data_IF_154347141493
#
_entry.id   IF_154347141493
#
_cell.length_a   1.000
_cell.length_b   1.000
_cell.length_c   1.000
_cell.angle_alpha   90.00
_cell.angle_beta   90.00
_cell.angle_gamma   90.00
#
_symmetry.space_group_name_H-M   'P 1'
#
loop_
_entity.id
_entity.type
_entity.pdbx_description
1 polymer ?
#
# COMPACT_ATOMS: atom_id res chain seq x y z
N UNK A 1 0.17 -15.42 -64.36
CA UNK A 1 -0.87 -15.50 -62.98
C UNK A 1 -0.26 -15.69 -61.82
N UNK A 2 -0.15 -15.00 -61.15
CA UNK A 2 0.05 -14.50 -59.69
C UNK A 2 -0.51 -15.14 -59.11
N UNK A 3 -0.42 -16.19 -58.62
CA UNK A 3 -0.80 -17.08 -56.98
C UNK A 3 -0.45 -16.06 -56.00
N UNK A 4 -1.54 -15.67 -55.45
CA UNK A 4 -1.06 -15.25 -54.20
C UNK A 4 -1.49 -16.12 -52.96
N UNK A 5 -0.11 -16.31 -51.82
CA UNK A 5 -0.44 -16.89 -51.07
C UNK A 5 -1.82 -16.88 -50.14
N UNK A 6 -1.76 -18.68 -49.40
CA UNK A 6 -3.17 -18.16 -48.63
C UNK A 6 -3.05 -17.37 -47.58
N UNK A 7 -3.92 -17.13 -47.20
CA UNK A 7 -4.12 -16.38 -45.88
C UNK A 7 -3.84 -17.26 -44.49
N UNK A 8 -2.79 -16.69 -44.26
CA UNK A 8 -2.38 -17.25 -43.01
C UNK A 8 -3.73 -17.35 -41.57
N UNK A 9 -3.94 -18.73 -41.44
CA UNK A 9 -4.76 -18.98 -40.40
C UNK A 9 -4.74 -17.98 -39.20
N UNK A 10 -5.44 -17.77 -38.30
CA UNK A 10 -5.55 -17.17 -37.50
C UNK A 10 -4.86 -17.77 -36.17
N UNK A 11 -3.55 -17.24 -35.60
CA UNK A 11 -2.48 -17.53 -34.53
C UNK A 11 -3.13 -18.22 -33.16
N UNK A 12 -3.00 -19.17 -32.98
CA UNK A 12 -3.71 -19.88 -31.43
C UNK A 12 -3.08 -18.89 -30.83
N UNK A 13 -4.18 -18.27 -29.61
CA UNK A 13 -4.39 -17.62 -28.45
C UNK A 13 -2.47 -18.21 -27.92
N UNK A 14 -1.45 -16.92 -28.07
CA UNK A 14 -0.99 -17.54 -27.32
C UNK A 14 -1.00 -17.02 -25.78
N UNK A 15 -0.78 -17.83 -24.70
CA UNK A 15 -0.82 -17.58 -23.13
C UNK A 15 -0.22 -16.16 -23.11
N UNK A 16 -0.24 -15.15 -21.97
CA UNK A 16 -0.06 -14.31 -21.52
C UNK A 16 1.30 -14.18 -21.71
N UNK A 17 1.68 -15.62 -20.82
CA UNK A 17 3.45 -15.71 -20.81
C UNK A 17 3.90 -16.00 -21.86
N UNK A 18 3.52 -16.52 -22.91
CA UNK A 18 4.52 -16.81 -24.35
C UNK A 18 4.47 -15.29 -25.30
N UNK A 19 3.89 -14.64 -24.49
CA UNK A 19 3.65 -13.58 -25.17
C UNK A 19 4.78 -12.11 -24.69
N UNK A 20 4.76 -12.58 -23.01
CA UNK A 20 5.63 -12.00 -22.43
C UNK A 20 7.04 -12.45 -22.86
N UNK A 21 7.64 -13.76 -22.92
CA UNK A 21 8.71 -14.11 -23.18
C UNK A 21 9.03 -13.59 -25.18
N UNK A 22 8.21 -13.39 -25.40
CA UNK A 22 8.40 -13.39 -26.69
C UNK A 22 8.98 -11.90 -27.34
N UNK A 23 8.46 -10.83 -26.52
CA UNK A 23 8.61 -9.57 -26.63
C UNK A 23 9.54 -8.38 -25.33
N UNK A 24 9.89 -9.14 -24.43
CA UNK A 24 10.58 -8.24 -23.36
C UNK A 24 9.74 -7.04 -23.00
N UNK A 25 8.32 -7.54 -22.72
CA UNK A 25 7.84 -6.49 -22.09
C UNK A 25 7.45 -6.55 -20.63
N UNK A 26 8.60 -5.69 -20.36
CA UNK A 26 9.07 -5.62 -19.20
C UNK A 26 7.47 -4.84 -18.25
N UNK A 27 6.21 -4.26 -18.51
CA UNK A 27 5.44 -3.84 -18.02
C UNK A 27 4.29 -5.14 -17.82
N UNK A 28 4.21 -5.70 -18.40
CA UNK A 28 3.59 -6.94 -18.77
C UNK A 28 3.87 -7.89 -17.47
N UNK A 29 5.24 -8.10 -17.43
CA UNK A 29 5.94 -9.35 -16.32
C UNK A 29 5.81 -8.16 -15.26
N UNK A 30 5.92 -6.98 -14.59
CA UNK A 30 5.55 -6.41 -13.72
C UNK A 30 4.04 -6.40 -13.38
N UNK A 31 3.35 -6.42 -13.99
CA UNK A 31 1.58 -6.51 -13.87
C UNK A 31 1.26 -8.21 -13.17
N UNK A 32 1.91 -8.96 -14.05
CA UNK A 32 1.84 -10.45 -13.82
C UNK A 32 2.41 -10.95 -12.26
N UNK A 33 2.96 -9.86 -12.26
CA UNK A 33 4.06 -10.29 -10.87
C UNK A 33 3.07 -9.84 -9.61
N UNK A 34 2.50 -8.58 -9.86
CA UNK A 34 1.90 -7.73 -8.84
C UNK A 34 0.54 -8.56 -8.75
N UNK A 35 -0.10 -9.11 -9.73
CA UNK A 35 -1.30 -10.20 -9.88
C UNK A 35 -0.71 -11.57 -9.03
N UNK A 36 0.33 -11.94 -8.69
CA UNK A 36 0.86 -13.29 -8.25
C UNK A 36 1.07 -12.34 -6.75
N UNK A 37 1.41 -11.45 -6.31
CA UNK A 37 1.15 -10.91 -4.63
C UNK A 37 -0.29 -10.90 -3.93
N UNK A 38 -0.75 -10.42 -4.91
CA UNK A 38 -2.64 -10.17 -4.80
C UNK A 38 -3.15 -11.33 -4.75
N UNK A 39 -2.70 -12.32 -5.47
CA UNK A 39 -3.57 -13.99 -5.08
C UNK A 39 -2.50 -14.62 -4.22
N UNK A 40 -1.20 -14.10 -3.90
CA UNK A 40 -0.23 -14.67 -2.11
C UNK A 40 -1.72 -14.38 -1.43
N UNK A 41 -1.56 -12.97 -1.36
CA UNK A 41 -2.56 -12.49 -0.12
C UNK A 41 -4.11 -13.27 0.46
N UNK A 42 -4.79 -13.39 -0.84
CA UNK A 42 -6.18 -13.98 -1.17
C UNK A 42 -5.91 -15.28 -0.59
N UNK A 43 -5.38 -16.59 -0.79
CA UNK A 43 -4.86 -17.68 -0.73
C UNK A 43 -3.98 -17.75 1.03
N UNK A 44 -3.15 -16.95 1.27
CA UNK A 44 -2.92 -16.85 2.87
C UNK A 44 -4.20 -16.50 4.13
N UNK A 45 -4.83 -16.47 3.36
CA UNK A 45 -6.33 -15.77 4.57
C UNK A 45 -6.93 -17.06 4.96
N UNK A 46 -7.53 -17.76 4.20
CA UNK A 46 -7.68 -19.02 5.11
C UNK A 46 -7.18 -20.14 5.94
N UNK A 47 -5.54 -19.69 5.60
CA UNK A 47 -4.54 -20.68 6.44
C UNK A 47 -4.60 -20.21 7.73
N UNK A 48 -4.36 -18.99 7.49
CA UNK A 48 -3.88 -17.97 9.19
C UNK A 48 -5.45 -18.39 9.35
N UNK A 49 -6.90 -17.92 9.23
CA UNK A 49 -8.03 -18.32 9.66
C UNK A 49 -7.99 -20.20 9.91
N UNK A 50 -7.87 -20.63 10.62
CA UNK A 50 -7.97 -22.16 11.48
C UNK A 50 -7.77 -23.12 10.19
N UNK A 51 -7.12 -22.75 9.30
CA UNK A 51 -6.74 -23.94 8.31
C UNK A 51 -8.06 -24.55 7.73
N UNK A 52 -9.17 -24.41 7.55
CA UNK A 52 -10.30 -24.60 7.28
C UNK A 52 -10.36 -24.87 5.79
N UNK A 53 -10.18 -25.85 5.00
CA UNK A 53 -9.94 -26.66 4.13
C UNK A 53 -11.40 -26.21 3.09
N UNK A 54 -12.58 -26.30 3.29
CA UNK A 54 -13.25 -25.99 2.91
C UNK A 54 -13.90 -24.45 2.38
N UNK A 55 -13.37 -23.38 4.04
CA UNK A 55 -13.41 -22.11 3.54
C UNK A 55 -12.27 -21.80 2.29
N UNK A 56 -11.43 -22.92 1.83
CA UNK A 56 -10.26 -22.62 0.94
C UNK A 56 -10.74 -22.93 -0.37
N UNK A 57 -11.74 -24.07 -0.44
CA UNK A 57 -12.76 -24.52 -1.46
C UNK A 57 -13.71 -23.24 -2.10
N UNK A 58 -14.03 -22.15 -1.01
CA UNK A 58 -14.89 -21.45 -0.95
C UNK A 58 -14.72 -20.21 -1.51
N UNK A 59 -13.94 -19.76 -0.64
CA UNK A 59 -13.27 -18.36 -1.01
C UNK A 59 -12.62 -18.25 -1.91
N UNK A 60 -11.31 -18.94 -1.79
CA UNK A 60 -10.20 -18.70 -3.05
C UNK A 60 -11.05 -18.35 -4.44
N UNK A 61 -11.77 -19.40 -4.57
CA UNK A 61 -12.49 -19.53 -5.74
C UNK A 61 -13.68 -18.07 -6.22
N UNK A 62 -14.17 -18.10 -5.11
CA UNK A 62 -14.89 -16.47 -5.16
C UNK A 62 -14.63 -15.20 -5.31
N UNK A 63 -12.75 -15.48 -4.31
CA UNK A 63 -11.95 -14.18 -4.50
C UNK A 63 -11.40 -13.77 -5.44
N UNK A 64 -11.00 -15.21 -6.42
CA UNK A 64 -9.84 -14.99 -7.87
C UNK A 64 -10.69 -14.89 -8.69
N UNK A 65 -11.48 -15.85 -8.48
CA UNK A 65 -12.75 -15.55 -10.31
C UNK A 65 -13.59 -14.68 -10.44
N UNK A 66 -14.45 -13.97 -8.70
CA UNK A 66 -15.40 -13.11 -8.91
C UNK A 66 -15.14 -12.15 -8.70
N UNK A 67 -14.86 -11.92 -7.48
CA UNK A 67 -14.69 -10.73 -6.86
C UNK A 67 -13.34 -10.01 -7.40
N UNK A 68 -12.13 -10.46 -8.08
CA UNK A 68 -10.87 -9.68 -8.40
C UNK A 68 -11.15 -9.33 -9.62
N UNK A 69 -12.49 -10.11 -10.73
CA UNK A 69 -12.15 -9.55 -11.93
C UNK A 69 -13.27 -8.65 -12.02
N UNK A 70 -13.99 -9.00 -11.27
CA UNK A 70 -14.56 -7.29 -10.84
C UNK A 70 -14.51 -5.69 -10.42
N UNK A 71 -13.60 -6.17 -9.54
CA UNK A 71 -12.57 -5.29 -9.21
C UNK A 71 -11.79 -4.60 -10.61
N UNK A 72 -10.91 -5.35 -10.53
CA UNK A 72 -10.63 -4.82 -11.89
C UNK A 72 -11.35 -4.17 -13.27
N UNK A 73 -12.20 -4.88 -13.70
CA UNK A 73 -13.46 -4.13 -14.68
C UNK A 73 -13.83 -2.50 -14.02
N UNK A 74 -13.89 -2.93 -12.64
CA UNK A 74 -14.42 -0.79 -12.19
C UNK A 74 -12.76 -0.20 -12.01
N UNK A 75 -12.14 -1.03 -11.80
CA UNK A 75 -10.32 -0.09 -12.13
C UNK A 75 -10.56 0.61 -13.29
N UNK A 76 -10.62 -0.41 -14.93
CA UNK A 76 -10.52 -0.32 -15.82
C UNK A 76 -11.42 0.87 -16.72
N UNK A 77 -12.31 0.91 -16.56
CA UNK A 77 -13.83 1.66 -16.79
C UNK A 77 -13.95 2.92 -16.28
N UNK A 78 -13.52 2.76 -14.57
CA UNK A 78 -14.48 3.75 -14.37
C UNK A 78 -12.92 4.87 -13.04
N UNK A 79 -12.12 4.20 -12.58
CA UNK A 79 -11.11 5.30 -12.29
C UNK A 79 -10.42 5.21 -13.71
N UNK A 80 -10.25 4.89 -14.67
CA UNK A 80 -9.41 5.38 -15.56
C UNK A 80 -9.76 5.20 -17.27
N UNK A 81 -10.86 6.03 -17.27
CA UNK A 81 -12.05 6.07 -18.57
C UNK A 81 -11.33 6.28 -19.78
N UNK A 82 -9.79 7.04 -19.63
CA UNK A 82 -9.23 7.12 -21.22
C UNK A 82 -8.82 6.14 -21.93
N UNK A 83 -8.51 4.98 -21.86
CA UNK A 83 -7.50 4.14 -22.48
C UNK A 83 -7.69 2.75 -21.93
N UNK A 84 -7.83 1.72 -22.46
CA UNK A 84 -7.88 0.23 -22.27
C UNK A 84 -6.57 0.01 -22.01
N UNK A 85 -6.42 -0.41 -20.01
CA UNK A 85 -5.44 -0.39 -19.96
C UNK A 85 -4.57 -2.26 -20.08
N UNK A 86 -5.25 -2.62 -20.29
CA UNK A 86 -4.69 -4.20 -21.06
C UNK A 86 -3.54 -3.56 -22.59
N UNK A 87 -4.43 -3.22 -23.58
CA UNK A 87 -3.47 -2.27 -25.01
C UNK A 87 -2.72 -1.23 -24.35
N UNK A 88 -2.42 -0.75 -23.51
CA UNK A 88 -1.66 0.50 -22.72
C UNK A 88 -0.30 -0.18 -22.22
N UNK A 89 -1.02 -1.31 -21.81
CA UNK A 89 0.22 -2.25 -20.79
C UNK A 89 0.82 -3.12 -21.78
N UNK A 90 0.27 -3.62 -22.72
CA UNK A 90 0.75 -5.21 -23.42
C UNK A 90 1.02 -3.95 -24.98
N UNK A 91 0.88 -3.30 -25.73
CA UNK A 91 1.17 -2.52 -26.46
C UNK A 91 2.23 -1.06 -26.50
N UNK A 92 1.35 -0.10 -25.44
CA UNK A 92 2.57 0.73 -25.45
C UNK A 92 3.43 0.75 -24.73
N UNK A 93 3.79 -0.56 -23.57
CA UNK A 93 4.58 -0.94 -22.71
C UNK A 93 4.68 0.00 -21.74
N UNK A 94 3.34 0.84 -21.17
CA UNK A 94 3.24 1.49 -19.95
C UNK A 94 3.72 0.93 -18.93
N UNK A 95 4.93 0.79 -18.43
CA UNK A 95 4.82 0.28 -17.22
C UNK A 95 4.39 0.84 -15.77
N UNK A 96 4.42 2.08 -15.52
CA UNK A 96 3.65 2.69 -14.27
C UNK A 96 2.01 2.80 -14.43
N UNK A 97 1.63 2.66 -15.52
CA UNK A 97 0.08 2.07 -15.84
C UNK A 97 -0.05 0.77 -14.94
N UNK A 98 0.82 -0.08 -15.62
CA UNK A 98 0.91 -1.51 -14.67
C UNK A 98 0.87 -1.65 -13.30
N UNK A 99 1.71 -0.94 -12.73
CA UNK A 99 2.00 -0.77 -10.78
C UNK A 99 0.86 -0.02 -10.56
N UNK A 100 0.16 0.83 -11.15
CA UNK A 100 -1.05 0.97 -10.84
C UNK A 100 -2.02 0.37 -10.58
N UNK A 101 -2.50 -0.31 -11.50
CA UNK A 101 -3.22 -1.55 -12.00
C UNK A 101 -2.99 -2.66 -10.86
N UNK A 102 -1.63 -3.20 -10.57
CA UNK A 102 -1.59 -3.62 -9.58
C UNK A 102 -1.46 -4.10 -8.52
N UNK A 103 -0.65 -2.64 -7.71
CA UNK A 103 -0.96 -1.80 -6.74
C UNK A 103 -2.62 -1.72 -6.09
N UNK A 104 -3.60 -1.52 -7.00
CA UNK A 104 -4.59 -1.41 -6.48
C UNK A 104 -5.69 -2.92 -6.34
N UNK A 105 -5.00 -3.99 -7.18
CA UNK A 105 -4.93 -4.93 -6.95
C UNK A 105 -4.71 -5.50 -5.45
N UNK A 106 -3.57 -5.34 -5.56
CA UNK A 106 -2.96 -5.67 -3.78
C UNK A 106 -3.42 -5.05 -3.08
N UNK A 107 -4.25 -3.64 -2.92
CA UNK A 107 -4.82 -3.15 -1.56
C UNK A 107 -6.32 -4.12 -1.60
N UNK A 108 -6.94 -4.25 -3.00
CA UNK A 108 -8.04 -4.82 -2.91
C UNK A 108 -8.00 -6.05 -2.42
N UNK A 109 -7.04 -7.23 -2.29
CA UNK A 109 -6.73 -8.34 -1.72
C UNK A 109 -6.19 -8.11 -0.53
N UNK A 110 -5.84 -6.78 0.40
CA UNK A 110 -5.34 -6.70 1.42
C UNK A 110 -6.48 -6.66 2.04
N UNK A 111 -7.57 -5.33 1.64
CA UNK A 111 -8.92 -5.51 2.58
C UNK A 111 -9.47 -6.67 2.04
N UNK A 112 -9.67 -7.48 1.53
CA UNK A 112 -10.59 -8.87 1.28
C UNK A 112 -10.39 -9.84 2.40
N UNK A 113 -8.73 -9.73 2.64
CA UNK A 113 -8.07 -10.73 3.53
C UNK A 113 -8.45 -9.91 4.77
N UNK A 114 -8.10 -8.79 5.65
CA UNK A 114 -9.12 -8.15 6.65
C UNK A 114 -10.44 -8.13 7.18
N UNK A 115 -10.99 -7.64 5.60
CA UNK A 115 -12.86 -8.26 5.97
C UNK A 115 -13.35 -9.95 6.24
N UNK A 116 -12.26 -10.53 5.66
CA UNK A 116 -12.53 -12.68 5.96
C UNK A 116 -12.13 -12.49 7.37
N UNK A 117 -10.54 -12.10 7.94
CA UNK A 117 -10.50 -12.08 9.52
C UNK A 117 -11.56 -11.44 10.54
N UNK A 118 -11.85 -10.72 10.41
CA UNK A 118 -12.49 -9.39 10.94
C UNK A 118 -14.45 -10.51 10.83
N UNK A 119 -14.60 -10.69 9.58
CA UNK A 119 -15.97 -11.41 9.76
C UNK A 119 -16.10 -13.01 9.73
N UNK A 120 -14.80 -13.59 10.58
CA UNK A 120 -14.64 -15.53 10.61
C UNK A 120 -15.41 -15.71 11.57
N UNK A 121 -16.28 -16.57 11.46
CA UNK A 121 -16.87 -17.07 12.79
C UNK A 121 -15.98 -18.34 13.04
N UNK A 122 -16.23 -18.96 14.04
CA UNK A 122 -15.69 -20.62 13.95
C UNK A 122 -17.01 -21.35 14.59
N UNK A 123 -17.29 -22.04 13.68
CA UNK A 123 -18.25 -23.86 13.63
C UNK A 123 -18.38 -24.24 15.13
N UNK A 124 -19.73 -25.07 15.29
CA UNK A 124 -20.05 -25.25 16.68
C UNK A 124 -19.13 -26.60 17.79
N UNK A 125 -17.72 -26.62 16.87
CA UNK A 125 -16.87 -27.29 17.82
C UNK A 125 -16.15 -26.54 18.23
N UNK A 126 -15.96 -25.31 18.34
CA UNK A 126 -14.90 -23.95 18.95
C UNK A 126 -16.20 -23.06 19.57
N UNK A 127 -16.49 -22.34 20.72
CA UNK A 127 -16.68 -21.83 21.59
C UNK A 127 -16.62 -20.47 21.21
N UNK A 128 -15.49 -20.01 20.84
CA UNK A 128 -15.33 -18.61 20.50
C UNK A 128 -15.47 -18.14 19.42
N UNK A 129 -15.78 -17.35 19.23
CA UNK A 129 -16.24 -16.29 17.41
C UNK A 129 -14.78 -15.73 16.75
N UNK A 130 -13.60 -16.47 17.57
CA UNK A 130 -12.36 -15.71 16.72
C UNK A 130 -11.72 -16.50 15.99
N UNK A 131 -11.61 -16.60 14.54
CA UNK A 131 -10.54 -17.47 13.96
C UNK A 131 -9.25 -17.08 13.83
N UNK A 132 -8.83 -15.89 14.54
CA UNK A 132 -7.45 -15.91 14.82
C UNK A 132 -6.85 -16.49 15.52
N UNK A 133 -7.31 -17.41 16.55
CA UNK A 133 -6.79 -17.86 17.93
C UNK A 133 -7.46 -19.23 18.05
N UNK A 134 -8.13 -19.91 18.24
CA UNK A 134 -8.85 -21.29 17.65
C UNK A 134 -8.38 -22.14 18.78
N UNK A 135 -8.87 -22.82 19.19
CA UNK A 135 -8.22 -23.74 20.43
C UNK A 135 -8.52 -24.97 19.76
N UNK A 136 -6.95 -25.65 19.07
CA UNK A 136 -7.02 -26.80 18.26
C UNK A 136 -7.15 -28.01 18.86
N UNK A 137 -7.93 -28.76 17.86
CA UNK A 137 -7.95 -30.21 18.44
C UNK A 137 -6.16 -31.01 17.88
N UNK A 138 -5.73 -31.48 19.01
CA UNK A 138 -4.55 -32.37 19.35
C UNK A 138 -4.23 -32.88 18.27
N UNK A 139 -5.28 -32.82 16.94
CA UNK A 139 -5.30 -34.34 16.02
C UNK A 139 -5.51 -33.74 14.82
N UNK A 140 -4.84 -34.32 13.53
CA UNK A 140 -5.25 -33.83 12.05
C UNK A 140 -6.51 -34.14 11.64
N UNK A 141 -7.22 -34.92 12.44
CA UNK A 141 -8.83 -34.84 11.89
C UNK A 141 -9.53 -33.50 12.26
N UNK A 142 -9.58 -33.64 13.76
CA UNK A 142 -9.95 -32.05 14.55
C UNK A 142 -9.51 -30.74 13.78
N UNK A 143 -8.64 -30.87 13.48
CA UNK A 143 -7.89 -29.85 12.51
C UNK A 143 -8.03 -29.50 11.24
N UNK A 144 -8.30 -30.65 10.69
CA UNK A 144 -8.83 -30.83 9.11
C UNK A 144 -10.68 -30.05 9.06
N UNK A 145 -11.21 -30.65 10.22
CA UNK A 145 -12.99 -30.70 10.41
C UNK A 145 -13.14 -29.20 11.14
N UNK A 146 -12.44 -28.16 11.16
CA UNK A 146 -12.68 -26.84 11.34
C UNK A 146 -13.42 -26.70 10.56
N UNK A 147 -14.98 -26.03 10.86
CA UNK A 147 -15.25 -25.27 9.67
C UNK A 147 -15.05 -23.35 10.08
N UNK A 148 -14.44 -22.79 9.54
CA UNK A 148 -13.97 -21.15 9.62
C UNK A 148 -14.21 -20.76 8.32
N UNK A 149 -15.96 -21.11 8.16
CA UNK A 149 -16.43 -19.96 6.93
C UNK A 149 -16.43 -18.65 7.40
N UNK A 150 -16.13 -17.53 6.73
CA UNK A 150 -16.76 -15.72 6.65
C UNK A 150 -17.49 -16.39 6.43
N UNK A 151 -18.48 -15.22 7.62
CA UNK A 151 -19.73 -14.90 6.81
C UNK A 151 -19.69 -14.06 5.97
N UNK A 152 -19.55 -14.25 4.45
CA UNK A 152 -18.89 -13.36 3.42
C UNK A 152 -20.03 -12.37 2.83
N UNK A 153 -21.22 -12.18 3.29
CA UNK A 153 -22.38 -11.98 2.23
C UNK A 153 -23.11 -11.21 3.64
N UNK A 154 -22.38 -10.58 4.79
CA UNK A 154 -22.75 -9.57 5.50
C UNK A 154 -22.55 -8.16 4.73
N UNK A 155 -24.21 -7.84 5.07
CA UNK A 155 -24.21 -6.62 4.55
C UNK A 155 -23.01 -5.38 4.96
N UNK A 156 -22.29 -5.13 5.73
CA UNK A 156 -20.89 -4.73 6.39
C UNK A 156 -20.15 -4.99 5.00
N UNK A 157 -19.93 -6.37 4.99
CA UNK A 157 -18.79 -6.83 4.09
C UNK A 157 -18.98 -5.37 2.34
N UNK A 158 -20.61 -5.66 2.16
CA UNK A 158 -20.77 -5.06 0.95
C UNK A 158 -20.44 -3.38 0.87
N UNK A 159 -20.79 -3.32 2.17
CA UNK A 159 -20.27 -1.84 2.65
C UNK A 159 -19.17 -1.52 2.29
N UNK A 160 -18.44 -2.33 3.18
CA UNK A 160 -16.60 -2.04 2.74
C UNK A 160 -16.32 -2.05 2.03
N UNK A 161 -16.52 -2.82 0.76
CA UNK A 161 -16.16 -2.51 -0.67
C UNK A 161 -17.13 -1.62 -1.66
N UNK A 162 -18.18 -0.49 -0.83
CA UNK A 162 -19.04 -0.02 -1.71
C UNK A 162 -17.89 1.42 -1.24
N UNK A 163 -17.49 1.40 -0.25
CA UNK A 163 -16.76 2.32 0.43
C UNK A 163 -15.45 2.58 -0.14
N UNK A 164 -14.56 1.33 -0.80
CA UNK A 164 -13.50 1.38 -1.43
C UNK A 164 -13.54 1.77 -2.40
N UNK A 165 -14.24 1.46 -3.45
CA UNK A 165 -14.90 1.94 -4.50
C UNK A 165 -15.08 3.30 -4.48
N UNK A 166 -15.98 3.84 -3.58
CA UNK A 166 -16.16 5.47 -3.16
C UNK A 166 -15.05 6.23 -2.75
N UNK A 167 -14.08 5.68 -2.11
CA UNK A 167 -12.85 6.45 -1.86
C UNK A 167 -12.06 6.52 -2.91
N UNK A 168 -11.88 5.38 -4.07
CA UNK A 168 -10.88 5.99 -4.62
C UNK A 168 -11.15 6.80 -6.19
N UNK A 169 -12.25 7.26 -6.35
CA UNK A 169 -12.83 8.22 -6.83
C UNK A 169 -12.72 9.62 -6.01
N UNK A 170 -12.92 9.73 -5.10
CA UNK A 170 -12.67 10.74 -3.96
C UNK A 170 -10.71 10.72 -3.84
N UNK A 171 -10.30 9.96 -3.78
CA UNK A 171 -9.07 9.71 -3.70
C UNK A 171 -8.52 10.63 -5.31
N UNK A 172 -9.23 10.27 -5.97
CA UNK A 172 -8.53 10.85 -7.74
C UNK A 172 -9.09 12.02 -7.29
N UNK A 173 -10.36 12.54 -7.00
CA UNK A 173 -10.54 13.69 -6.74
C UNK A 173 -9.58 14.57 -6.19
N UNK A 174 -9.16 14.63 -5.42
CA UNK A 174 -7.77 15.51 -4.40
C UNK A 174 -6.67 15.20 -4.78
N UNK A 175 -6.26 14.22 -5.59
CA UNK A 175 -4.66 13.90 -6.37
C UNK A 175 -5.10 14.98 -7.50
N UNK A 176 -6.33 15.02 -8.02
CA UNK A 176 -6.49 15.63 -10.05
C UNK A 176 -6.54 17.44 -8.69
N UNK A 177 -6.90 17.60 -7.70
CA UNK A 177 -7.81 19.32 -7.20
C UNK A 177 -5.71 19.70 -7.10
N UNK A 178 -4.71 18.74 -6.48
CA UNK A 178 -3.62 19.20 -6.21
C UNK A 178 -2.52 20.08 -7.53
N UNK A 179 -2.63 19.13 -8.57
CA UNK A 179 -2.48 19.69 -9.66
C UNK A 179 -3.17 21.04 -10.56
N UNK A 180 -3.99 21.12 -10.14
CA UNK A 180 -5.49 22.27 -10.29
C UNK A 180 -5.32 23.13 -9.73
N UNK A 181 -4.99 23.36 -8.32
CA UNK A 181 -4.56 24.33 -7.73
C UNK A 181 -3.16 24.71 -7.56
N UNK A 182 -2.76 23.88 -8.14
CA UNK A 182 -0.51 23.96 -7.86
C UNK A 182 0.14 25.51 -8.09
N UNK A 183 -1.17 26.35 -9.33
CA UNK A 183 -0.64 27.67 -9.77
C UNK A 183 -1.49 28.75 -9.01
N UNK A 184 -2.56 28.59 -7.77
CA UNK A 184 -3.87 29.42 -7.43
C UNK A 184 -4.78 29.22 -7.71
N UNK A 185 -5.83 30.08 -6.97
CA UNK A 185 -7.23 29.60 -6.71
C UNK A 185 -7.91 30.07 -8.71
N UNK A 186 -7.29 31.02 -9.29
CA UNK A 186 -7.54 31.75 -10.26
C UNK A 186 -7.07 31.46 -11.69
N UNK A 187 -6.21 30.82 -11.34
CA UNK A 187 -5.76 29.57 -12.62
C UNK A 187 -5.89 28.67 -12.85
N UNK A 188 -6.18 27.87 -11.27
CA UNK A 188 -7.02 27.09 -11.37
C UNK A 188 -8.23 26.42 -12.09
N UNK A 189 -9.13 27.45 -12.04
CA UNK A 189 -10.56 27.09 -12.86
C UNK A 189 -10.36 27.29 -14.71
N UNK A 190 -8.68 27.93 -14.57
CA UNK A 190 -8.59 27.77 -16.21
C UNK A 190 -7.91 26.31 -16.78
N UNK A 191 -6.95 26.05 -15.87
CA UNK A 191 -5.90 24.96 -16.12
C UNK A 191 -7.08 23.58 -15.86
N UNK A 192 -7.95 23.95 -14.77
CA UNK A 192 -8.76 22.55 -14.68
C UNK A 192 -10.09 22.26 -15.97
N UNK A 193 -9.84 23.04 -17.19
CA UNK A 193 -10.31 22.51 -18.36
C UNK A 193 -9.84 22.34 -19.42
N UNK A 194 -8.03 22.26 -19.38
CA UNK A 194 -7.22 21.97 -20.45
C UNK A 194 -6.59 20.59 -19.81
N UNK A 195 -6.31 20.27 -17.96
CA UNK A 195 -5.83 19.76 -17.42
C UNK A 195 -6.44 18.45 -17.73
N UNK A 196 -5.90 17.20 -17.88
CA UNK A 196 -6.43 15.42 -17.86
C UNK A 196 -5.81 14.63 -17.13
N UNK A 197 -6.63 14.74 -15.89
CA UNK A 197 -5.33 13.09 -15.25
C UNK A 197 -5.28 11.98 -15.62
N UNK A 198 -6.27 11.54 -16.56
CA UNK A 198 -6.77 10.01 -17.06
C UNK A 198 -5.50 10.59 -18.25
N UNK A 199 -5.42 11.00 -18.98
CA UNK A 199 -4.79 11.36 -19.93
C UNK A 199 -3.29 11.11 -19.80
N UNK A 200 -2.44 11.84 -18.82
CA UNK A 200 -0.97 11.13 -18.15
C UNK A 200 -1.18 10.29 -17.53
N UNK A 201 -1.86 9.57 -16.70
CA UNK A 201 -1.47 8.67 -16.56
C UNK A 201 -1.74 7.42 -17.48
N UNK A 202 -2.41 7.90 -18.28
CA UNK A 202 -2.34 6.78 -20.11
C UNK A 202 -1.26 6.78 -20.74
N UNK A 203 -0.34 7.80 -20.17
CA UNK A 203 0.83 7.90 -21.08
C UNK A 203 1.96 7.46 -21.33
N UNK A 204 2.25 6.53 -21.69
CA UNK A 204 3.51 5.75 -21.39
C UNK A 204 4.90 6.72 -21.03
N UNK A 205 5.34 7.83 -21.74
CA UNK A 205 6.38 8.69 -20.78
C UNK A 205 6.14 9.47 -19.68
N UNK A 206 4.98 9.04 -18.90
CA UNK A 206 4.82 9.71 -17.86
C UNK A 206 4.50 8.81 -16.99
N UNK A 207 5.43 7.90 -16.04
CA UNK A 207 5.45 7.11 -15.69
C UNK A 207 5.72 7.16 -13.90
N UNK A 208 6.35 8.44 -13.49
CA UNK A 208 6.08 9.27 -12.31
C UNK A 208 4.82 9.73 -11.58
N UNK A 209 4.19 9.95 -12.50
CA UNK A 209 2.41 10.48 -12.03
C UNK A 209 1.71 9.34 -11.79
N UNK A 210 2.10 8.04 -12.00
CA UNK A 210 1.11 6.91 -11.94
C UNK A 210 1.61 6.12 -10.71
N UNK A 211 3.03 5.97 -10.62
CA UNK A 211 3.80 5.68 -9.14
C UNK A 211 3.29 6.49 -8.46
N UNK A 212 2.83 7.97 -7.61
CA UNK A 212 2.96 8.59 -6.97
C UNK A 212 1.15 8.27 -6.76
N UNK A 213 0.73 8.68 -7.74
CA UNK A 213 -0.98 7.80 -7.11
C UNK A 213 -1.32 6.67 -6.84
N UNK A 214 -0.56 5.60 -7.76
CA UNK A 214 -0.25 4.36 -6.76
C UNK A 214 0.50 4.37 -5.21
N UNK A 215 1.00 4.77 -4.94
CA UNK A 215 1.05 5.03 -3.34
C UNK A 215 0.36 6.01 -2.41
N UNK A 216 -0.10 7.00 -3.58
CA UNK A 216 -1.62 7.62 -2.51
C UNK A 216 -2.72 6.76 -2.49
N UNK A 217 -3.09 5.73 -3.02
CA UNK A 217 -4.02 5.11 -3.31
C UNK A 217 -3.90 3.60 -2.09
N UNK A 218 -2.72 3.42 -2.20
CA UNK A 218 -2.07 2.06 -0.95
C UNK A 218 -2.47 3.29 0.10
N UNK A 219 -1.77 3.92 0.33
CA UNK A 219 -1.69 4.59 1.51
C UNK A 219 -3.49 4.75 1.77
N UNK A 220 -4.31 5.44 1.52
CA UNK A 220 -5.48 5.57 1.74
C UNK A 220 -6.07 4.85 1.98
N UNK A 221 -6.05 3.23 0.86
CA UNK A 221 -6.45 1.94 1.02
C UNK A 221 -5.85 1.14 3.02
N UNK A 222 -4.44 1.68 2.86
CA UNK A 222 -3.99 1.15 4.61
C UNK A 222 -4.75 1.93 5.53
N UNK A 223 -5.24 2.85 5.49
CA UNK A 223 -5.85 4.29 6.30
C UNK A 223 -7.33 2.82 6.67
N UNK A 224 -7.96 3.00 5.34
CA UNK A 224 -9.25 2.28 5.62
C UNK A 224 -9.17 1.03 5.94
N UNK A 225 -8.31 0.00 5.69
CA UNK A 225 -7.91 -1.32 6.38
C UNK A 225 -7.84 -1.03 7.42
N UNK A 226 -7.41 -0.12 8.03
CA UNK A 226 -7.07 0.29 9.97
C UNK A 226 -8.61 0.55 10.42
N UNK A 227 -9.18 1.09 9.65
CA UNK A 227 -11.30 1.10 10.20
C UNK A 227 -11.81 0.41 9.79
N UNK A 228 -11.41 -1.10 9.05
CA UNK A 228 -12.29 -2.27 8.82
C UNK A 228 -11.77 -3.19 10.42
N UNK A 229 -10.82 -3.35 10.33
CA UNK A 229 -10.16 -3.71 11.93
C UNK A 229 -11.09 -4.09 13.28
N UNK A 230 -12.10 -3.24 13.01
CA UNK A 230 -12.74 -3.15 14.21
C UNK A 230 -14.27 -2.92 13.66
N UNK A 231 -15.15 -4.15 13.82
CA UNK A 231 -16.65 -3.74 13.05
C UNK A 231 -17.48 -3.64 13.79
N UNK A 232 -18.96 -2.96 13.74
CA UNK A 232 -20.05 -2.72 14.43
C UNK A 232 -20.87 -3.65 13.70
N UNK A 233 -21.34 -4.48 14.78
CA UNK A 233 -22.64 -5.26 14.22
C UNK A 233 -23.92 -4.45 13.90
N UNK A 234 -24.27 -3.22 14.13
CA UNK A 234 -25.24 -2.83 13.48
C UNK A 234 -24.70 -2.05 11.88
N UNK A 235 -25.47 -2.22 10.54
CA UNK A 235 -24.75 -1.85 9.36
C UNK A 235 -24.44 -0.64 9.20
N UNK A 236 -25.43 0.42 9.56
CA UNK A 236 -26.04 1.74 9.70
C UNK A 236 -24.83 2.73 10.53
N UNK A 237 -24.35 2.00 11.67
CA UNK A 237 -23.27 2.61 12.58
C UNK A 237 -21.77 2.01 12.04
N UNK A 238 -21.70 0.86 11.15
CA UNK A 238 -20.54 0.21 10.71
C UNK A 238 -20.07 1.86 9.21
N UNK A 239 -21.11 1.46 8.69
CA UNK A 239 -21.20 2.89 7.44
C UNK A 239 -20.94 3.88 8.05
N UNK A 240 -21.24 4.78 8.86
CA UNK A 240 -20.86 5.90 9.57
C UNK A 240 -19.40 5.95 9.78
N UNK A 241 -19.16 5.47 10.64
CA UNK A 241 -17.77 5.38 11.46
C UNK A 241 -17.03 5.12 10.18
N UNK A 242 -17.10 3.98 9.72
CA UNK A 242 -16.36 3.77 8.18
C UNK A 242 -16.08 5.47 7.56
N UNK A 243 -17.19 5.65 7.17
CA UNK A 243 -16.83 6.91 6.42
C UNK A 243 -16.46 8.17 7.26
N UNK A 244 -16.74 8.12 8.41
CA UNK A 244 -16.07 9.28 9.39
C UNK A 244 -14.77 8.95 9.63
N UNK A 245 -14.07 7.89 9.51
CA UNK A 245 -12.70 7.64 10.09
C UNK A 245 -12.12 7.58 9.19
N UNK A 246 -12.23 7.25 7.50
CA UNK A 246 -11.96 6.97 6.32
C UNK A 246 -11.55 8.69 6.06
N UNK A 247 -12.47 9.60 6.06
CA UNK A 247 -12.47 11.08 5.94
C UNK A 247 -11.48 11.68 6.79
N UNK A 248 -11.54 11.39 8.19
CA UNK A 248 -10.49 12.02 8.86
C UNK A 248 -8.93 11.64 8.37
N UNK A 249 -8.34 10.15 7.90
CA UNK A 249 -7.38 9.56 8.05
C UNK A 249 -7.11 10.27 6.40
N UNK A 250 -8.26 10.34 5.79
CA UNK A 250 -8.02 11.05 4.49
C UNK A 250 -7.24 12.60 4.91
N UNK A 251 -7.78 13.15 5.43
CA UNK A 251 -7.14 14.69 5.89
C UNK A 251 -6.34 14.49 6.88
N UNK A 252 -5.51 13.74 7.84
CA UNK A 252 -4.69 13.26 8.31
C UNK A 252 -3.37 13.38 7.25
N UNK A 253 -3.92 12.72 6.22
CA UNK A 253 -2.73 12.09 4.84
C UNK A 253 -2.36 13.31 4.41
N UNK A 254 -3.31 13.98 3.89
CA UNK A 254 -3.21 15.25 3.07
C UNK A 254 -2.52 16.45 4.01
N UNK A 255 -2.48 16.66 5.46
CA UNK A 255 -1.48 17.53 6.25
C UNK A 255 -0.12 16.63 6.23
N UNK A 256 -0.04 15.47 6.27
CA UNK A 256 1.28 14.79 6.54
C UNK A 256 1.52 15.15 4.76
N UNK A 257 1.13 14.90 3.66
CA UNK A 257 1.69 15.21 2.28
C UNK A 257 2.19 16.89 2.81
N UNK A 258 1.81 18.03 3.35
CA UNK A 258 2.12 19.25 3.05
C UNK A 258 3.10 19.12 3.93
N UNK A 259 3.46 18.61 5.19
CA UNK A 259 4.46 18.67 5.61
C UNK A 259 5.96 17.68 5.06
N UNK A 260 5.43 16.96 4.13
CA UNK A 260 6.72 15.90 3.51
C UNK A 260 7.07 16.99 2.09
N UNK A 261 6.49 17.37 1.71
CA UNK A 261 6.48 18.52 0.98
C UNK A 261 7.82 19.35 1.59
N UNK A 262 7.23 20.52 2.40
CA UNK A 262 8.01 21.44 2.89
C UNK A 262 9.11 20.88 3.91
N UNK A 263 8.90 20.08 4.11
CA UNK A 263 10.22 19.42 5.13
C UNK A 263 11.46 18.37 4.19
N UNK A 264 10.71 17.47 3.88
CA UNK A 264 11.70 16.29 3.35
C UNK A 264 12.30 16.55 1.37
N UNK A 265 10.92 17.36 0.90
CA UNK A 265 11.43 17.57 -0.08
C UNK A 265 11.68 18.70 -0.83
N UNK A 266 12.20 19.85 0.47
CA UNK A 266 12.76 21.22 0.36
C UNK A 266 13.13 22.00 -0.81
N UNK A 267 12.71 23.12 -1.81
CA UNK A 267 12.60 23.59 -2.28
C UNK A 267 12.69 22.44 -3.96
N UNK A 268 11.84 21.65 -4.22
CA UNK A 268 11.00 21.48 -4.94
C UNK A 268 9.66 21.08 -5.34
N UNK A 269 9.14 21.39 -6.38
CA UNK A 269 7.96 21.82 -6.67
C UNK A 269 7.45 20.10 -7.32
N UNK A 270 6.98 19.37 -6.09
CA UNK A 270 6.67 17.99 -6.51
C UNK A 270 6.11 17.87 -7.40
N UNK A 271 4.56 18.67 -7.32
CA UNK A 271 3.61 18.44 -8.35
C UNK A 271 4.39 18.99 -10.05
N UNK A 272 5.31 19.72 -10.21
CA UNK A 272 5.88 20.16 -11.72
C UNK A 272 6.78 18.65 -11.89
N UNK A 273 7.41 18.11 -10.91
CA UNK A 273 8.48 17.11 -11.24
C UNK A 273 7.72 15.80 -11.70
N UNK A 274 6.80 15.47 -10.90
CA UNK A 274 5.77 14.84 -11.46
C UNK A 274 5.28 14.85 -13.10
N UNK A 275 4.84 16.44 -13.48
CA UNK A 275 4.79 16.22 -14.64
C UNK A 275 5.58 15.76 -16.20
N UNK A 276 6.81 16.88 -15.17
CA UNK A 276 8.03 16.34 -15.91
C UNK A 276 8.89 14.91 -15.82
N UNK A 277 7.65 14.02 -14.99
CA UNK A 277 8.37 12.84 -15.21
C UNK A 277 9.51 12.32 -14.68
N UNK A 278 9.71 13.10 -13.82
CA UNK A 278 10.81 12.56 -12.24
C UNK A 278 10.08 11.60 -11.61
N UNK A 279 10.73 10.38 -11.88
CA UNK A 279 10.12 9.09 -11.02
C UNK A 279 10.71 9.11 -9.84
N UNK A 280 12.23 9.29 -9.56
CA UNK A 280 12.43 9.39 -8.25
C UNK A 280 11.24 10.26 -7.17
N UNK A 281 11.42 11.61 -8.11
CA UNK A 281 10.06 12.33 -6.96
C UNK A 281 9.07 11.72 -6.69
N UNK A 282 8.22 10.60 -8.12
CA UNK A 282 7.08 9.62 -7.90
C UNK A 282 7.24 8.64 -6.46
N UNK A 283 8.40 7.57 -6.58
CA UNK A 283 8.73 6.72 -6.46
C UNK A 283 8.63 7.27 -4.69
N UNK A 284 9.69 8.67 -4.31
CA UNK A 284 9.86 9.07 -2.98
C UNK A 284 8.50 9.69 -2.65
N UNK A 285 7.35 10.26 -3.38
CA UNK A 285 6.26 10.56 -2.70
C UNK A 285 5.42 9.26 -2.12
N UNK A 286 5.33 7.89 -3.08
CA UNK A 286 4.51 6.98 -3.16
C UNK A 286 4.74 6.47 -1.81
N UNK A 287 6.50 6.13 -1.73
CA UNK A 287 6.76 5.90 -0.44
C UNK A 287 6.28 6.59 1.06
N UNK A 288 6.17 7.89 0.99
CA UNK A 288 5.37 8.84 2.01
C UNK A 288 4.35 8.35 2.26
N UNK A 289 3.31 7.98 1.05
CA UNK A 289 2.15 8.01 0.80
C UNK A 289 1.46 6.70 2.11
N UNK A 290 2.62 5.52 1.48
CA UNK A 290 2.72 4.54 2.27
C UNK A 290 2.77 4.22 3.58
N UNK A 291 4.09 4.69 4.02
CA UNK A 291 4.14 5.21 5.05
C UNK A 291 3.14 5.66 6.04
N UNK A 292 3.01 6.89 5.68
CA UNK A 292 1.52 7.69 6.86
C UNK A 292 0.34 6.42 6.89
N UNK A 293 0.05 5.99 5.13
CA UNK A 293 -0.80 5.00 5.30
C UNK A 293 -0.63 3.50 6.08
N UNK A 294 0.45 3.46 6.47
CA UNK A 294 1.00 2.56 7.51
C UNK A 294 0.75 2.56 8.59
N UNK A 295 1.43 4.09 9.50
CA UNK A 295 0.90 5.00 10.18
C UNK A 295 -0.43 4.45 11.00
N UNK A 296 -1.34 5.70 10.02
CA UNK A 296 -2.77 5.55 10.17
C UNK A 296 -3.21 4.34 10.23
N UNK A 297 -2.85 3.54 9.89
CA UNK A 297 -3.52 2.03 9.88
C UNK A 297 -3.17 1.50 11.20
N UNK A 298 -2.14 1.95 12.05
CA UNK A 298 -1.83 1.30 13.31
C UNK A 298 -2.63 2.23 14.26
N UNK A 299 -2.80 2.98 13.89
CA UNK A 299 -4.00 4.42 15.19
C UNK A 299 -5.00 3.84 14.87
N UNK A 300 -5.65 3.76 14.00
CA UNK A 300 -7.00 3.51 13.75
C UNK A 300 -7.95 2.20 14.49
N UNK A 301 -7.01 1.35 14.95
CA UNK A 301 -7.61 0.00 15.74
C UNK A 301 -7.94 0.82 17.13
N UNK A 302 -8.84 0.92 17.38
CA UNK A 302 -9.57 0.85 18.43
C UNK A 302 -9.03 1.88 19.92
N UNK A 303 -10.12 2.68 20.26
CA UNK A 303 -10.09 3.13 21.45
C UNK A 303 -11.57 3.07 22.36
N UNK A 304 -11.68 2.78 23.64
CA UNK A 304 -13.14 2.44 24.02
C UNK A 304 -13.44 3.53 24.72
N UNK A 305 -12.62 5.03 24.42
CA UNK A 305 -12.87 6.47 24.74
C UNK A 305 -14.59 6.68 24.12
N UNK A 306 -14.78 7.82 24.38
CA UNK A 306 -15.89 8.13 23.04
C UNK A 306 -15.15 8.90 21.97
N UNK A 307 -15.84 9.45 20.93
CA UNK A 307 -15.58 10.14 19.70
C UNK A 307 -14.45 10.71 19.76
N UNK A 308 -14.24 11.71 20.45
CA UNK A 308 -13.68 13.11 20.97
C UNK A 308 -12.38 12.31 21.60
N UNK A 309 -12.08 11.51 22.06
CA UNK A 309 -11.26 10.96 22.86
C UNK A 309 -10.59 10.18 21.79
N UNK A 310 -10.95 8.97 21.30
CA UNK A 310 -10.10 8.49 20.05
C UNK A 310 -9.79 9.27 18.99
N UNK A 311 -10.05 10.42 18.78
CA UNK A 311 -9.78 11.22 17.77
C UNK A 311 -8.36 12.30 18.07
N UNK A 312 -8.61 12.53 19.38
CA UNK A 312 -7.47 12.91 20.06
C UNK A 312 -5.83 12.01 20.00
N UNK A 313 -6.38 10.78 20.63
CA UNK A 313 -5.72 9.73 20.86
C UNK A 313 -4.45 10.00 19.22
N UNK A 314 -5.66 9.69 18.42
CA UNK A 314 -5.48 9.30 17.09
C UNK A 314 -4.50 10.57 16.47
N UNK A 315 -4.88 11.66 16.73
CA UNK A 315 -4.29 12.83 15.89
C UNK A 315 -2.67 12.93 17.15
N UNK A 316 -2.57 12.69 18.65
CA UNK A 316 -1.38 12.84 19.39
C UNK A 316 -0.24 11.32 18.39
N UNK A 317 -1.00 10.06 17.96
CA UNK A 317 0.08 9.25 17.54
C UNK A 317 0.13 9.61 16.34
N UNK A 318 -0.42 10.10 15.51
CA UNK A 318 0.07 10.00 14.15
C UNK A 318 0.99 11.57 13.93
N UNK A 319 0.71 12.67 15.23
CA UNK A 319 1.52 13.60 14.98
C UNK A 319 2.94 12.84 15.55
N UNK A 320 2.83 12.46 16.67
CA UNK A 320 4.08 11.70 17.69
C UNK A 320 4.78 11.00 15.90
N UNK A 321 4.70 10.20 15.57
CA UNK A 321 4.94 9.09 14.41
C UNK A 321 5.13 10.06 13.23
N UNK A 322 5.01 11.09 13.11
CA UNK A 322 5.16 12.28 11.71
C UNK A 322 6.69 12.49 12.30
N UNK A 323 6.75 13.24 13.81
CA UNK A 323 7.80 13.84 13.66
C UNK A 323 8.88 12.78 14.07
N UNK A 324 8.49 11.75 14.37
CA UNK A 324 9.75 10.50 14.48
C UNK A 324 10.36 10.32 12.87
N UNK A 325 9.87 10.03 12.18
CA UNK A 325 9.93 10.06 10.64
C UNK A 325 10.83 11.33 10.09
N UNK A 326 9.90 12.45 10.91
CA UNK A 326 10.84 13.82 10.00
C UNK A 326 12.68 13.45 11.29
N UNK A 327 12.40 13.42 12.43
CA UNK A 327 13.03 13.43 13.24
C UNK A 327 14.43 12.38 12.73
N UNK A 328 13.81 11.26 11.93
CA UNK A 328 14.81 10.35 11.64
C UNK A 328 15.25 11.07 10.49
N UNK A 329 14.89 11.32 9.31
CA UNK A 329 15.23 11.89 8.18
C UNK A 329 16.43 12.65 8.01
N UNK A 330 16.13 13.65 9.34
CA UNK A 330 16.98 14.70 9.54
C UNK A 330 18.35 14.19 9.81
N UNK A 331 18.21 13.21 11.29
CA UNK A 331 19.53 12.44 11.60
C UNK A 331 20.28 11.86 10.11
N UNK A 332 19.40 11.18 9.48
CA UNK A 332 19.69 10.26 8.26
C UNK A 332 20.81 11.20 7.50
N UNK A 333 20.21 12.36 7.38
CA UNK A 333 21.00 13.59 6.53
C UNK A 333 22.33 13.97 6.72
N UNK A 334 22.27 13.63 8.42
CA UNK A 334 23.46 14.68 9.32
C UNK A 334 24.41 13.67 8.88
N UNK A 335 23.97 11.76 9.11
CA UNK A 335 25.13 10.93 8.99
C UNK A 335 25.43 10.51 7.63
N UNK A 336 25.12 10.61 6.26
CA UNK A 336 24.94 10.55 5.36
C UNK A 336 25.97 11.90 4.70
N UNK A 337 27.01 11.64 3.75
CA UNK A 337 27.76 12.32 2.87
C UNK A 337 27.39 13.00 1.90
N UNK A 338 26.34 12.04 1.75
CA UNK A 338 25.48 12.08 0.43
C UNK A 338 24.24 12.86 0.39
N UNK A 339 24.39 13.95 -0.43
CA UNK A 339 22.83 14.59 -0.29
C UNK A 339 21.57 13.88 -1.34
N UNK A 340 21.06 13.20 -0.39
CA UNK A 340 19.51 12.20 -1.20
C UNK A 340 18.64 13.14 -1.96
N UNK A 341 18.50 14.24 -1.54
CA UNK A 341 17.55 15.22 -2.07
C UNK A 341 17.98 16.28 -3.13
N UNK A 342 19.24 16.26 -3.31
CA UNK A 342 19.94 16.92 -4.64
C UNK A 342 20.07 15.97 -5.78
N UNK A 343 19.77 14.25 -5.21
CA UNK A 343 19.65 13.30 -6.45
C UNK A 343 18.16 12.94 -6.67
N UNK A 344 17.21 13.34 -5.67
CA UNK A 344 16.06 13.14 -6.14
C UNK A 344 15.58 14.50 -7.53
N UNK A 345 15.89 15.52 -6.71
CA UNK A 345 15.89 16.54 -7.90
C UNK A 345 16.40 16.27 -8.92
N UNK A 346 17.89 16.19 -9.38
CA UNK A 346 18.48 15.03 -10.91
C UNK A 346 17.43 14.33 -11.26
N UNK A 347 16.63 13.84 -10.59
CA UNK A 347 15.84 12.58 -11.56
C UNK A 347 16.70 10.81 -10.91
N UNK A 348 17.82 10.91 -10.14
CA UNK A 348 18.02 9.18 -9.92
C UNK A 348 17.10 8.66 -8.74
N UNK A 349 16.28 7.95 -9.44
CA UNK A 349 15.28 6.75 -9.01
C UNK A 349 15.68 5.89 -8.14
N UNK A 350 17.32 5.88 -8.06
CA UNK A 350 18.02 4.66 -7.29
C UNK A 350 17.69 5.53 -5.62
N UNK A 351 18.05 6.94 -5.64
CA UNK A 351 17.82 7.81 -4.22
C UNK A 351 16.39 7.67 -4.02
N UNK A 352 15.37 8.03 -5.16
CA UNK A 352 14.03 8.05 -4.57
C UNK A 352 13.39 6.51 -4.12
N UNK A 353 13.53 5.52 -4.69
CA UNK A 353 13.90 4.12 -4.02
C UNK A 353 14.23 3.84 -2.72
N UNK A 354 15.38 4.11 -2.69
CA UNK A 354 15.79 3.81 -1.29
C UNK A 354 15.36 4.59 0.20
N UNK A 355 14.86 6.25 -0.52
CA UNK A 355 14.11 7.05 0.37
C UNK A 355 12.65 6.39 0.75
N UNK A 356 12.27 6.06 -0.07
CA UNK A 356 10.51 5.41 -0.11
C UNK A 356 10.40 4.00 0.45
N UNK A 357 11.61 3.10 0.89
CA UNK A 357 11.38 1.94 1.40
C UNK A 357 12.30 2.26 2.94
N UNK A 358 13.06 3.23 3.03
CA UNK A 358 13.30 3.89 4.68
C UNK A 358 12.13 3.88 5.16
N UNK A 359 11.18 5.18 4.14
CA UNK A 359 9.96 5.58 5.04
C UNK A 359 8.71 4.48 5.30
N UNK A 360 8.60 3.83 4.72
CA UNK A 360 7.75 2.65 4.68
C UNK A 360 8.91 1.70 5.42
N UNK A 361 10.07 1.61 5.65
CA UNK A 361 10.44 0.77 6.84
C UNK A 361 10.11 1.41 8.38
N UNK A 362 10.59 2.47 8.34
CA UNK A 362 10.36 3.26 9.59
C UNK A 362 8.58 2.78 10.21
N UNK A 363 8.20 3.46 9.47
CA UNK A 363 6.34 3.39 9.74
C UNK A 363 5.89 2.18 9.97
N UNK A 364 6.38 1.18 9.53
CA UNK A 364 6.31 -0.32 10.51
C UNK A 364 6.89 -0.23 11.48
N UNK A 365 8.19 -0.46 11.83
CA UNK A 365 8.73 -0.11 13.07
C UNK A 365 7.95 1.13 14.03
N UNK A 366 7.41 1.79 13.68
CA UNK A 366 7.06 3.49 14.34
C UNK A 366 5.19 2.65 14.56
N UNK A 367 4.70 1.85 13.83
CA UNK A 367 3.14 1.48 13.87
C UNK A 367 3.05 0.44 14.99
N UNK A 368 3.96 -0.72 15.17
CA UNK A 368 4.02 -1.77 16.21
C UNK A 368 3.90 -1.44 17.05
N UNK A 369 4.73 -0.55 17.89
CA UNK A 369 4.56 0.28 19.26
C UNK A 369 3.16 0.72 19.14
N UNK A 370 2.51 1.60 18.68
CA UNK A 370 1.02 2.13 18.45
C UNK A 370 0.22 1.13 18.69
N UNK A 371 0.43 -0.22 17.95
CA UNK A 371 -0.49 -1.41 17.84
C UNK A 371 -0.92 -2.30 19.27
N UNK A 372 0.52 -2.03 20.01
CA UNK A 372 1.10 -2.71 21.46
C UNK A 372 0.48 -2.05 22.80
N UNK A 373 1.20 -1.00 22.77
CA UNK A 373 0.94 0.11 23.85
C UNK A 373 -0.34 1.31 23.40
N UNK A 374 -0.69 1.76 24.68
CA UNK A 374 -1.56 2.72 24.57
C UNK A 374 -0.66 4.05 25.55
N UNK A 375 0.03 3.90 26.63
CA UNK A 375 0.62 4.62 26.68
C UNK A 375 1.80 5.30 25.76
N UNK A 376 1.91 6.52 25.98
CA UNK A 376 3.15 7.66 24.88
C UNK A 376 4.19 7.62 25.35
N UNK A 377 4.29 7.14 26.77
CA UNK A 377 5.54 7.09 27.79
C UNK A 377 6.42 5.75 27.53
N UNK A 378 5.61 5.02 26.90
CA UNK A 378 6.33 3.33 26.90
C UNK A 378 6.60 3.11 24.64
N UNK A 379 5.32 4.12 24.21
CA UNK A 379 5.38 4.57 23.13
C UNK A 379 6.68 4.85 22.68
N UNK A 380 6.69 6.14 22.59
CA UNK A 380 7.89 6.84 22.60
C UNK A 380 9.71 6.33 22.85
N UNK A 381 10.09 5.81 23.62
CA UNK A 381 11.24 5.24 24.10
C UNK A 381 11.28 3.82 23.19
N UNK A 382 10.20 2.97 22.90
CA UNK A 382 10.50 2.13 22.52
C UNK A 382 10.09 2.14 20.62
N UNK A 383 9.69 2.68 20.35
CA UNK A 383 10.00 3.44 18.89
C UNK A 383 11.73 4.13 18.59
N UNK A 384 11.89 4.80 19.38
CA UNK A 384 13.45 5.29 19.74
C UNK A 384 14.45 4.00 19.63
N UNK A 385 14.37 2.89 20.22
CA UNK A 385 15.00 1.79 20.62
C UNK A 385 14.64 0.84 18.96
N UNK A 386 13.82 1.19 18.54
CA UNK A 386 13.28 -0.16 17.27
C UNK A 386 14.12 0.85 16.11
N UNK A 387 14.18 2.11 16.32
CA UNK A 387 14.85 3.21 15.50
C UNK A 387 16.36 3.13 15.21
N UNK A 388 16.43 3.09 16.38
CA UNK A 388 18.28 2.51 16.44
C UNK A 388 18.79 1.55 15.91
N UNK A 389 17.83 0.10 16.60
CA UNK A 389 18.13 -1.07 15.85
C UNK A 389 17.71 -1.33 14.25
N UNK A 390 16.89 -0.19 13.81
CA UNK A 390 17.00 -0.58 12.56
C UNK A 390 18.09 0.14 11.69
N UNK A 391 18.63 1.84 12.14
CA UNK A 391 19.82 2.25 11.74
C UNK A 391 21.19 1.27 11.64
N UNK A 392 20.99 0.26 13.05
CA UNK A 392 22.50 -0.45 13.34
C UNK A 392 22.77 -1.53 12.46
N UNK A 393 21.36 -1.87 12.42
CA UNK A 393 21.43 -3.54 11.70
C UNK A 393 21.18 -2.91 10.00
N UNK A 394 21.00 -2.33 9.46
CA UNK A 394 21.31 -1.49 8.22
C UNK A 394 23.04 -1.12 7.74
N UNK A 395 23.20 -0.31 8.48
CA UNK A 395 24.52 -0.47 8.62
C UNK A 395 25.69 -1.59 8.51
N UNK A 396 25.03 -2.16 9.37
CA UNK A 396 25.85 -3.68 9.27
C UNK A 396 25.76 -4.79 7.87
N UNK A 397 24.20 -4.41 7.35
CA UNK A 397 23.73 -5.12 5.94
C UNK A 397 24.62 -4.54 5.26
N UNK A 398 24.82 -2.99 4.79
CA UNK A 398 25.87 -2.53 4.02
C UNK A 398 27.06 -3.41 4.19
N UNK A 399 28.03 -2.87 4.84
CA UNK A 399 29.33 -3.87 5.20
C UNK A 399 29.38 -5.38 4.69
N UNK A 400 28.10 -6.21 5.49
CA UNK A 400 27.96 -7.42 4.99
C UNK A 400 28.09 -7.90 3.65
N UNK A 401 26.59 -6.82 3.42
CA UNK A 401 26.00 -8.05 1.40
C UNK A 401 26.94 -7.52 0.55
N UNK A 402 27.63 -5.83 0.41
CA UNK A 402 28.28 -5.37 0.03
C UNK A 402 29.82 -4.55 0.03
N UNK A 403 30.45 -5.42 0.54
CA UNK A 403 31.53 -5.36 0.71
C UNK A 403 33.06 -4.65 -0.02
N UNK A 404 32.34 -4.39 -1.36
CA UNK A 404 33.49 -3.91 -2.25
C UNK A 404 33.12 -2.47 -2.67
N UNK A 405 32.26 -1.92 -2.73
CA UNK A 405 32.11 -0.63 -3.02
C UNK A 405 31.11 -0.11 -1.75
N UNK A 406 30.99 1.29 -0.99
CA UNK A 406 30.06 1.73 -0.66
C UNK A 406 28.91 2.24 -1.22
N UNK A 407 27.63 1.89 -0.62
CA UNK A 407 26.22 1.08 -1.06
C UNK A 407 25.54 2.42 -1.85
N UNK A 408 26.14 3.81 -1.47
CA UNK A 408 25.84 5.40 -1.82
C UNK A 408 26.74 5.42 -2.84
N UNK A 409 27.95 4.80 -2.95
CA UNK A 409 28.40 4.80 -4.19
C UNK A 409 27.72 4.25 -5.76
N UNK A 410 27.11 3.48 -5.57
CA UNK A 410 26.35 2.32 -6.36
C UNK A 410 24.89 3.34 -6.53
N UNK A 411 24.20 3.59 -5.46
CA UNK A 411 23.01 4.92 -5.50
C UNK A 411 23.44 6.08 -6.52
N UNK A 412 24.28 6.57 -6.33
CA UNK A 412 25.12 7.67 -6.88
C UNK A 412 25.19 6.69 -8.86
N UNK A 413 25.97 6.37 -8.32
CA UNK A 413 25.96 5.30 -10.33
C UNK A 413 24.24 5.43 -10.82
N UNK A 414 23.24 5.70 -10.16
CA UNK A 414 21.55 5.23 -10.50
C UNK A 414 20.96 3.58 -10.77
N UNK A 415 21.84 3.08 -9.45
CA UNK A 415 21.92 1.38 -9.56
C UNK A 415 20.36 1.59 -8.45
N UNK A 416 19.57 1.07 -9.34
CA UNK A 416 17.85 1.18 -9.02
C UNK A 416 18.13 -0.85 -8.28
N UNK A 417 18.94 -1.66 -8.68
CA UNK A 417 18.71 -3.03 -7.99
C UNK A 417 19.41 -2.83 -6.71
N UNK A 418 20.61 -1.83 -6.19
CA UNK A 418 21.14 -1.92 -5.22
C UNK A 418 20.65 -0.96 -3.93
N UNK A 419 19.49 -0.36 -4.28
CA UNK A 419 18.37 0.61 -3.61
C UNK A 419 17.32 -0.32 -3.09
N UNK A 420 17.31 -1.37 -3.61
CA UNK A 420 15.65 -2.34 -3.88
C UNK A 420 16.16 -3.12 -2.93
N UNK A 421 17.56 -4.02 -3.14
CA UNK A 421 18.06 -4.67 -1.88
C UNK A 421 18.25 -3.89 -0.51
N UNK A 422 18.77 -3.20 -0.22
CA UNK A 422 18.97 -1.92 0.74
C UNK A 422 17.30 -1.84 1.22
N UNK A 423 16.48 -1.85 0.71
CA UNK A 423 15.05 -1.43 0.89
C UNK A 423 14.46 -2.34 1.50
N UNK A 424 14.83 -3.78 0.82
CA UNK A 424 14.11 -4.69 1.43
C UNK A 424 14.68 -5.35 2.12
N UNK A 425 16.03 -5.44 2.61
CA UNK A 425 16.26 -5.67 3.83
C UNK A 425 16.12 -4.48 5.28
N UNK A 426 16.13 -3.53 4.78
CA UNK A 426 15.39 -2.34 5.94
C UNK A 426 13.85 -2.93 6.32
N UNK A 427 13.08 -3.41 5.21
CA UNK A 427 12.09 -3.60 5.17
C UNK A 427 11.56 -4.85 6.02
N UNK A 428 12.87 -6.27 5.84
CA UNK A 428 12.89 -6.98 6.48
C UNK A 428 13.24 -7.30 8.26
N UNK A 429 14.05 -6.09 8.00
CA UNK A 429 14.70 -5.75 9.47
C UNK A 429 13.24 -5.27 10.90
N UNK A 430 12.71 -4.95 9.72
CA UNK A 430 11.59 -3.81 10.68
C UNK A 430 10.34 -5.08 10.99
N UNK A 431 9.98 -5.75 9.95
CA UNK A 431 9.29 -6.67 10.12
C UNK A 431 9.46 -7.84 10.94
N UNK A 432 10.87 -8.20 10.99
CA UNK A 432 11.15 -9.29 12.55
C UNK A 432 11.12 -8.48 12.86
N UNK A 433 11.80 -7.25 13.31
CA UNK A 433 11.66 -6.74 14.99
C UNK A 433 10.47 -6.71 15.74
N UNK A 434 9.36 -6.28 14.62
CA UNK A 434 7.74 -5.96 15.43
C UNK A 434 7.60 -7.39 15.77
N UNK A 435 8.30 -8.68 15.38
CA UNK A 435 7.55 -9.79 16.18
C UNK A 435 7.71 -10.04 17.95
N UNK A 436 9.34 -9.61 17.97
CA UNK A 436 9.65 -9.19 19.19
C UNK A 436 8.64 -8.15 20.22
N UNK A 437 8.25 -7.23 19.97
CA UNK A 437 7.60 -6.17 20.20
C UNK A 437 5.56 -7.10 21.11
N UNK A 438 5.77 -7.53 22.13
CA UNK A 438 4.80 -8.38 22.81
C UNK A 438 3.40 -6.99 23.03
N UNK A 439 2.09 -7.54 23.02
CA UNK A 439 1.07 -7.24 23.68
C UNK A 439 0.79 -6.85 24.57
N UNK A 440 0.53 -5.60 25.15
CA UNK A 440 0.33 -5.54 26.44
C UNK A 440 -0.43 -6.37 27.23
N UNK A 441 -0.90 -6.61 28.40
CA UNK A 441 -2.02 -8.12 28.79
C UNK A 441 -3.18 -7.35 28.60
N UNK A 442 -3.36 -5.63 28.93
CA UNK A 442 -4.82 -5.26 28.80
C UNK A 442 -5.28 -4.77 27.51
N UNK A 443 -4.64 -4.61 26.29
CA UNK A 443 -4.55 -4.24 25.08
C UNK A 443 -5.42 -4.76 24.30
N UNK A 444 -7.05 -4.16 23.93
CA UNK A 444 -7.54 -4.83 23.02
C UNK A 444 -7.49 -4.14 21.66
N UNK A 445 -7.25 -4.32 21.01
CA UNK A 445 -7.61 -3.63 19.31
C UNK A 445 -8.32 -2.92 19.03
N UNK A 446 -10.01 -3.55 19.54
CA UNK A 446 -10.97 -2.74 19.39
C UNK A 446 -11.87 -2.73 20.56
N UNK A 447 -11.29 -2.27 21.54
CA UNK A 447 -11.90 -1.92 23.11
C UNK A 447 -11.23 -0.42 23.28
#
# INVERSE_FOLDING_TARGET
GDATPPPQAPSRRRSMVAQIEARGNEAAGLSLGLDLVAAGFLIRTPIHAGYSLVAMVVWIPAVLLVAMPLMHLYLDTLILRATDYKANIIHARNWGAALLLGSLKILSAVLLDTIYQTNCQSGPLINDNNCLAPQYPNDLGGRLGISALPDVFKWQTLVDLFVLLGLMLVVKGIFYLRFVLRDGLGEASTNAKTFSLDAILANPENNAMAISFAGYCMGQGLVMVGVCTCTDDDVGEHAGLLFAWTSIGCGLMLISQYINDKLLVRGLNNTSALLDDNIAVGVMEAGSFIATGVVMYSTMGGSGGDFAEDLGVTVLYWALAQLLMLGFTVIYRFMTVFDDLEQIKKGNAAAGVSAAMTLISLAFGIGAPIRMYTSVAVFVPVSLVGLVILVALRVIVDKVMLPGDKLDDEIMQVNWGAAIIEGAVALAIALITNTYIKQAADFDQCA
#
